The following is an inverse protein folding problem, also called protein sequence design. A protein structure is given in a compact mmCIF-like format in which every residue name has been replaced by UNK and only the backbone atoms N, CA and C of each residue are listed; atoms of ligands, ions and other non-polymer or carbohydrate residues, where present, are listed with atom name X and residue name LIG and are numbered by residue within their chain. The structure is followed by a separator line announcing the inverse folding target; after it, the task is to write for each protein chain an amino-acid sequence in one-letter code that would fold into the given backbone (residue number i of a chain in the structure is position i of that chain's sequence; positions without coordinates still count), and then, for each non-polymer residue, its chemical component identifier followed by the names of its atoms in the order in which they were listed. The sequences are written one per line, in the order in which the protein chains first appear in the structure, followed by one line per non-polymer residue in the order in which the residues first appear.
data_IF_966422481944
#
_entry.id   IF_966422481944
#
_cell.length_a   1.000
_cell.length_b   1.000
_cell.length_c   1.000
_cell.angle_alpha   90.00
_cell.angle_beta   90.00
_cell.angle_gamma   90.00
#
_symmetry.space_group_name_H-M   'P 1'
#
loop_
_entity.id
_entity.type
_entity.pdbx_description
1 polymer ?
#
# COMPACT_ATOMS: atom_id res chain seq x y z
N UNK A 1 29.09 -53.66 15.05
CA UNK A 1 29.89 -53.00 14.31
C UNK A 1 29.15 -51.55 14.10
N UNK A 2 28.93 -51.04 14.45
CA UNK A 2 28.24 -49.69 14.29
C UNK A 2 29.22 -48.40 13.92
N UNK A 3 28.61 -48.46 12.73
CA UNK A 3 29.02 -47.87 11.65
C UNK A 3 28.71 -45.92 12.03
N UNK A 4 29.08 -45.61 12.62
CA UNK A 4 28.25 -43.95 12.61
C UNK A 4 29.66 -43.41 11.59
N UNK A 5 28.40 -42.95 10.51
CA UNK A 5 28.26 -42.20 9.09
C UNK A 5 28.13 -40.92 10.02
N UNK A 6 29.25 -39.99 10.22
CA UNK A 6 29.07 -38.66 10.45
C UNK A 6 29.32 -38.05 9.10
N UNK A 7 27.87 -38.08 9.06
CA UNK A 7 27.78 -36.87 7.64
C UNK A 7 28.00 -35.84 7.93
N UNK A 8 29.54 -35.45 7.71
CA UNK A 8 29.87 -33.73 7.32
C UNK A 8 28.14 -33.45 6.90
N UNK A 9 27.63 -32.57 7.58
CA UNK A 9 26.86 -31.56 7.29
C UNK A 9 27.31 -30.96 5.79
N UNK A 10 26.78 -31.22 5.13
CA UNK A 10 27.44 -30.53 3.47
C UNK A 10 26.89 -29.19 3.80
N UNK A 11 27.54 -27.62 3.78
CA UNK A 11 26.94 -26.92 4.09
C UNK A 11 26.86 -26.65 2.24
N UNK A 12 25.53 -26.31 1.57
CA UNK A 12 24.99 -26.26 0.19
C UNK A 12 25.95 -24.86 -0.11
N UNK A 13 26.52 -25.28 -1.41
CA UNK A 13 26.58 -23.74 -1.97
C UNK A 13 26.60 -22.34 -2.09
N UNK A 14 25.08 -22.40 -1.43
CA UNK A 14 24.64 -21.45 -1.14
C UNK A 14 24.33 -20.81 0.49
N UNK A 15 25.78 -21.93 1.49
CA UNK A 15 25.69 -21.75 2.98
C UNK A 15 24.08 -21.92 3.41
N UNK A 16 23.27 -22.97 2.70
CA UNK A 16 22.37 -23.45 3.75
C UNK A 16 22.61 -24.57 4.60
N UNK A 17 22.23 -25.00 5.52
CA UNK A 17 22.43 -26.44 5.99
C UNK A 17 21.22 -27.09 6.10
N UNK A 18 20.75 -28.10 5.15
CA UNK A 18 19.92 -28.74 4.73
C UNK A 18 19.56 -29.76 5.93
N UNK A 19 20.34 -30.09 7.31
CA UNK A 19 19.92 -30.57 8.30
C UNK A 19 19.28 -29.39 9.55
N UNK A 20 20.37 -27.91 9.38
CA UNK A 20 19.33 -27.30 10.27
C UNK A 20 17.94 -26.89 9.82
N UNK A 21 17.60 -26.94 10.82
CA UNK A 21 15.68 -26.43 10.84
C UNK A 21 15.38 -25.38 10.78
N UNK A 22 16.21 -24.76 11.15
CA UNK A 22 15.77 -22.92 11.47
C UNK A 22 16.07 -21.95 9.82
N UNK A 23 17.37 -22.92 9.08
CA UNK A 23 17.76 -22.09 7.69
C UNK A 23 16.68 -22.04 6.98
N UNK A 24 15.61 -22.68 6.47
CA UNK A 24 14.46 -23.09 6.18
C UNK A 24 13.35 -21.73 5.96
N UNK A 25 13.28 -21.31 7.09
CA UNK A 25 12.50 -19.91 7.97
C UNK A 25 13.02 -18.71 7.52
N UNK A 26 14.43 -18.27 7.48
CA UNK A 26 15.00 -17.26 6.99
C UNK A 26 14.98 -17.12 5.08
N UNK A 27 15.34 -15.70 5.34
CA UNK A 27 15.20 -15.06 4.53
C UNK A 27 16.50 -14.46 4.68
N UNK A 28 17.30 -14.76 3.50
CA UNK A 28 19.01 -14.49 3.82
C UNK A 28 19.25 -13.25 2.69
N UNK A 29 18.50 -13.24 1.48
CA UNK A 29 18.97 -12.10 0.46
C UNK A 29 17.80 -11.12 0.78
N UNK A 30 16.21 -10.95 1.18
CA UNK A 30 15.66 -10.23 1.69
C UNK A 30 14.67 -10.28 0.80
N UNK A 31 14.55 -10.61 -0.22
CA UNK A 31 13.53 -10.74 -1.55
C UNK A 31 11.86 -10.74 -0.98
N UNK A 32 11.67 -11.21 0.35
CA UNK A 32 10.06 -11.91 0.64
C UNK A 32 10.26 -13.29 0.78
N UNK A 33 10.99 -14.47 0.13
CA UNK A 33 10.78 -15.79 0.26
C UNK A 33 11.92 -15.98 0.97
N UNK A 34 11.08 -17.34 2.30
CA UNK A 34 12.21 -18.21 2.93
C UNK A 34 13.08 -18.79 2.15
N UNK A 35 14.23 -19.65 2.68
CA UNK A 35 15.10 -20.21 1.99
C UNK A 35 14.48 -21.59 1.53
N UNK A 36 13.50 -21.95 2.55
CA UNK A 36 13.01 -23.26 1.95
C UNK A 36 11.60 -22.99 0.29
N UNK A 37 11.15 -21.48 0.81
CA UNK A 37 10.53 -21.00 -0.62
C UNK A 37 11.89 -21.49 -1.94
N UNK A 38 12.66 -20.22 -1.88
CA UNK A 38 13.76 -20.25 -2.99
C UNK A 38 14.08 -21.66 -3.29
N UNK A 39 13.97 -22.37 -2.15
CA UNK A 39 14.53 -23.99 -2.49
C UNK A 39 13.14 -24.56 -3.58
N UNK A 40 12.17 -24.02 -2.85
CA UNK A 40 10.98 -24.96 -3.81
C UNK A 40 11.07 -24.36 -5.37
N UNK A 41 11.33 -22.98 -5.70
CA UNK A 41 10.91 -22.16 -6.72
C UNK A 41 12.28 -22.38 -7.22
N UNK A 42 13.20 -23.04 -6.97
CA UNK A 42 14.50 -23.13 -7.67
C UNK A 42 15.46 -21.64 -7.51
N UNK A 43 15.20 -20.91 -6.91
CA UNK A 43 15.94 -19.61 -6.68
C UNK A 43 17.38 -19.64 -5.84
N UNK A 44 18.19 -18.28 -6.35
CA UNK A 44 19.41 -18.52 -5.42
C UNK A 44 18.59 -17.90 -4.00
N UNK A 45 18.97 -18.65 -2.83
CA UNK A 45 18.96 -17.83 -1.34
C UNK A 45 20.15 -16.46 -1.11
N UNK A 46 20.50 -16.57 -1.95
CA UNK A 46 21.48 -15.07 -1.29
C UNK A 46 21.39 -14.15 -2.28
N UNK A 47 20.57 -14.41 -3.71
CA UNK A 47 20.31 -13.43 -4.78
C UNK A 47 18.62 -13.27 -4.62
N UNK A 48 18.65 -11.88 -4.31
CA UNK A 48 17.32 -11.44 -4.08
C UNK A 48 16.70 -11.35 -5.81
N UNK A 49 17.15 -11.45 -7.06
CA UNK A 49 16.79 -11.71 -8.54
C UNK A 49 17.63 -12.67 -9.05
N UNK A 50 17.24 -13.76 -8.91
CA UNK A 50 17.79 -15.31 -9.46
C UNK A 50 18.25 -15.17 -10.67
N UNK A 51 17.40 -14.62 -12.00
CA UNK A 51 17.79 -14.16 -13.43
C UNK A 51 17.79 -13.21 -14.02
N UNK A 52 18.15 -12.25 -12.69
CA UNK A 52 18.56 -10.60 -13.41
C UNK A 52 18.05 -9.94 -14.32
N UNK A 53 16.93 -10.00 -14.17
CA UNK A 53 15.62 -8.86 -15.17
C UNK A 53 15.45 -7.91 -14.07
N UNK A 54 15.54 -7.62 -13.05
CA UNK A 54 15.31 -6.27 -11.81
C UNK A 54 14.38 -7.03 -11.43
N UNK A 55 13.38 -7.71 -11.28
CA UNK A 55 12.24 -7.80 -10.60
C UNK A 55 13.03 -8.81 -9.35
N UNK A 56 12.37 -8.81 -7.99
CA UNK A 56 13.03 -9.49 -7.04
C UNK A 56 11.94 -11.16 -7.61
N UNK A 57 12.91 -12.18 -6.87
CA UNK A 57 12.37 -13.67 -7.06
C UNK A 57 10.42 -13.24 -6.01
N UNK A 58 10.72 -12.87 -4.92
CA UNK A 58 9.88 -12.76 -3.86
C UNK A 58 8.40 -12.23 -4.52
N UNK A 59 8.71 -11.22 -5.30
CA UNK A 59 7.78 -10.46 -6.25
C UNK A 59 7.07 -10.95 -7.06
N UNK A 60 7.85 -11.56 -8.20
CA UNK A 60 7.64 -12.52 -8.67
C UNK A 60 6.87 -14.20 -8.58
N UNK A 61 7.03 -14.74 -7.60
CA UNK A 61 6.35 -15.50 -6.97
C UNK A 61 4.84 -15.31 -6.20
N UNK A 62 5.36 -14.04 -5.45
CA UNK A 62 3.93 -13.56 -5.18
C UNK A 62 2.81 -13.10 -6.15
N UNK A 63 3.39 -12.99 -7.61
CA UNK A 63 1.90 -12.75 -8.50
C UNK A 63 1.87 -13.54 -9.58
N UNK A 64 2.93 -14.88 -9.12
CA UNK A 64 2.49 -16.56 -9.90
C UNK A 64 3.70 -15.78 -11.24
N UNK A 65 4.45 -14.67 -11.47
CA UNK A 65 5.59 -15.03 -12.37
C UNK A 65 6.20 -16.34 -12.29
N UNK A 66 7.60 -15.83 -13.23
CA UNK A 66 8.57 -17.00 -13.06
C UNK A 66 10.11 -16.13 -12.59
N UNK A 67 10.28 -16.73 -11.72
CA UNK A 67 11.60 -15.98 -11.07
C UNK A 67 12.93 -16.48 -11.80
N UNK A 68 12.75 -17.31 -12.44
CA UNK A 68 14.11 -17.96 -13.35
C UNK A 68 13.70 -17.98 -15.18
N UNK A 69 13.33 -17.11 -15.08
CA UNK A 69 12.66 -16.30 -16.93
C UNK A 69 12.91 -14.66 -16.98
N UNK A 70 13.52 -14.44 -17.46
CA UNK A 70 14.09 -12.92 -17.45
C UNK A 70 13.27 -12.09 -18.80
N UNK A 71 12.47 -13.14 -19.08
CA UNK A 71 11.35 -12.54 -20.17
C UNK A 71 9.97 -11.88 -19.60
N UNK A 72 9.35 -12.05 -18.86
CA UNK A 72 8.33 -12.15 -18.00
C UNK A 72 8.34 -10.60 -17.81
N UNK A 73 9.28 -10.17 -16.95
CA UNK A 73 9.67 -8.58 -16.63
C UNK A 73 9.26 -7.59 -18.20
N UNK A 74 9.46 -8.17 -19.50
CA UNK A 74 8.71 -6.94 -20.06
C UNK A 74 7.29 -7.85 -20.39
N UNK A 75 6.46 -8.52 -20.19
CA UNK A 75 5.68 -8.84 -20.40
C UNK A 75 4.49 -7.51 -19.72
N UNK A 76 2.94 -7.57 -20.44
CA UNK A 76 2.14 -6.93 -19.52
C UNK A 76 0.25 -8.19 -20.04
N UNK A 77 0.63 -8.77 -18.58
CA UNK A 77 -0.66 -10.16 -18.48
C UNK A 77 -1.67 -9.38 -18.23
N UNK A 78 -2.24 -7.96 -17.78
CA UNK A 78 -3.90 -7.78 -17.97
C UNK A 78 -4.13 -6.21 -18.82
N UNK A 79 -2.61 -5.72 -19.72
CA UNK A 79 -3.53 -5.11 -20.79
C UNK A 79 -3.18 -4.29 -20.58
N UNK A 80 -3.06 -3.15 -19.74
CA UNK A 80 -2.90 -2.09 -19.53
C UNK A 80 -1.96 -0.70 -19.97
N UNK A 81 -1.12 -1.31 -20.85
CA UNK A 81 0.19 -0.93 -21.60
C UNK A 81 1.44 -0.56 -20.46
N UNK A 82 1.52 -1.45 -19.42
CA UNK A 82 2.54 -1.44 -18.49
C UNK A 82 3.32 -3.00 -18.08
N UNK A 83 4.68 -2.63 -18.27
CA UNK A 83 5.24 -4.23 -18.37
C UNK A 83 5.68 -4.44 -17.19
N UNK A 84 5.19 -5.39 -16.76
CA UNK A 84 5.71 -6.47 -15.00
C UNK A 84 7.02 -5.40 -14.67
N UNK A 85 7.64 -5.00 -15.00
CA UNK A 85 8.71 -4.40 -14.27
C UNK A 85 8.63 -2.97 -14.12
N UNK A 86 7.74 -2.37 -15.02
CA UNK A 86 7.08 -0.87 -15.27
C UNK A 86 5.87 -0.99 -13.83
N UNK A 87 5.59 -1.79 -13.63
CA UNK A 87 4.29 -2.03 -12.45
C UNK A 87 5.05 -2.73 -10.86
N UNK A 88 6.38 -3.00 -10.94
CA UNK A 88 7.42 -3.26 -10.17
C UNK A 88 7.59 -1.78 -9.91
N UNK A 89 7.90 -1.25 -10.50
CA UNK A 89 8.38 0.15 -10.03
C UNK A 89 7.36 1.41 -9.60
N UNK A 90 6.21 1.44 -10.57
CA UNK A 90 4.98 2.06 -10.12
C UNK A 90 4.61 1.47 -8.90
N UNK A 91 4.49 0.17 -7.93
CA UNK A 91 4.01 -0.27 -7.70
C UNK A 91 2.08 -0.99 -7.33
N UNK A 92 2.49 -1.14 -8.89
CA UNK A 92 0.95 -1.44 -9.58
C UNK A 92 0.67 -3.35 -9.56
N UNK A 93 -0.48 -3.68 -9.72
CA UNK A 93 -0.46 -4.99 -9.80
C UNK A 93 -0.86 -5.79 -11.13
N UNK A 94 0.78 -6.58 -11.37
CA UNK A 94 1.23 -7.04 -12.91
C UNK A 94 -0.28 -7.77 -13.62
N UNK A 95 -1.45 -8.47 -12.89
CA UNK A 95 -2.50 -9.00 -13.10
C UNK A 95 -4.10 -8.20 -12.99
N UNK A 96 -3.82 -7.20 -12.75
CA UNK A 96 -4.99 -5.85 -12.35
C UNK A 96 -4.63 -4.55 -13.34
N UNK A 97 -5.44 -4.32 -14.60
CA UNK A 97 -5.23 -2.83 -15.26
C UNK A 97 -5.44 -1.72 -14.21
N UNK A 98 -6.17 -2.10 -13.15
CA UNK A 98 -6.56 -0.70 -12.63
C UNK A 98 -6.53 -1.43 -10.82
N UNK A 99 -5.33 -1.03 -10.57
CA UNK A 99 -4.74 -1.58 -9.72
C UNK A 99 -5.75 -0.72 -8.13
N UNK A 100 -6.35 0.20 -8.22
CA UNK A 100 -6.37 0.84 -6.67
C UNK A 100 -8.76 1.23 -7.11
N UNK A 101 -9.13 0.89 -8.43
CA UNK A 101 -10.44 0.62 -8.71
C UNK A 101 -11.32 1.61 -8.86
N UNK A 102 -10.19 2.80 -9.49
CA UNK A 102 -11.19 4.00 -9.36
C UNK A 102 -12.29 3.66 -10.71
N UNK A 103 -11.43 3.21 -12.00
CA UNK A 103 -12.02 2.91 -13.38
C UNK A 103 -11.14 3.36 -14.39
N UNK A 104 -9.61 4.01 -14.16
CA UNK A 104 -8.60 4.31 -15.32
C UNK A 104 -7.77 3.21 -15.31
N UNK A 105 -6.89 2.29 -16.33
CA UNK A 105 -5.92 1.92 -15.96
C UNK A 105 -5.02 2.20 -15.78
N UNK A 106 -3.73 1.37 -15.23
CA UNK A 106 -2.59 2.13 -14.48
C UNK A 106 -1.52 2.42 -15.54
N UNK A 107 -1.29 1.74 -16.75
CA UNK A 107 -1.17 2.66 -17.90
C UNK A 107 -1.25 4.16 -18.19
N UNK A 108 -2.68 4.42 -18.19
CA UNK A 108 -3.05 6.06 -18.19
C UNK A 108 -3.36 6.83 -17.06
N UNK A 109 -3.42 5.92 -15.85
CA UNK A 109 -3.35 7.13 -14.53
C UNK A 109 -2.05 7.27 -14.00
N UNK A 110 -2.26 8.99 -13.76
CA UNK A 110 -1.25 9.68 -13.09
C UNK A 110 -1.01 9.12 -11.84
N UNK A 111 -1.92 8.53 -11.45
CA UNK A 111 -2.12 8.05 -9.31
C UNK A 111 -2.43 7.17 -9.49
N UNK A 112 -2.28 5.65 -10.13
CA UNK A 112 -2.77 4.27 -10.03
C UNK A 112 -2.85 4.14 -8.89
N UNK A 113 -2.35 4.30 -7.95
CA UNK A 113 -2.68 3.53 -6.21
C UNK A 113 -3.47 4.39 -5.30
N UNK A 114 -3.73 5.53 -6.03
CA UNK A 114 -4.84 6.54 -5.32
C UNK A 114 -6.08 6.37 -6.22
N UNK A 115 -7.33 6.03 -5.44
CA UNK A 115 -8.62 5.95 -6.06
C UNK A 115 -9.46 7.41 -6.01
N UNK A 116 -8.55 8.31 -5.28
CA UNK A 116 -9.30 9.71 -5.43
C UNK A 116 -8.74 10.49 -6.66
N UNK A 117 -7.44 9.91 -7.19
CA UNK A 117 -6.85 10.32 -8.18
C UNK A 117 -5.98 11.67 -8.10
N UNK A 118 -5.50 11.76 -6.68
CA UNK A 118 -5.08 12.78 -5.82
C UNK A 118 -6.14 13.95 -5.78
N UNK A 119 -7.09 13.93 -6.04
CA UNK A 119 -8.23 14.63 -5.40
C UNK A 119 -8.05 14.47 -4.27
N UNK A 120 -7.58 15.70 -2.80
CA UNK A 120 -7.61 15.45 -1.43
C UNK A 120 -9.39 15.14 -1.45
N UNK A 121 -9.74 14.41 -0.53
CA UNK A 121 -11.08 14.30 0.44
C UNK A 121 -11.49 15.76 0.38
N UNK A 122 -12.52 16.26 -0.31
CA UNK A 122 -13.45 17.29 0.27
C UNK A 122 -14.45 17.21 0.89
N UNK A 123 -14.91 16.34 2.03
CA UNK A 123 -15.88 15.38 2.05
C UNK A 123 -17.48 16.15 2.93
N UNK A 124 -17.12 17.58 2.73
CA UNK A 124 -18.16 18.43 3.41
C UNK A 124 -18.17 19.55 2.58
N UNK A 125 -18.02 19.68 1.10
CA UNK A 125 -17.79 20.71 -0.15
C UNK A 125 -17.54 21.89 0.33
N UNK A 126 -16.65 22.17 1.32
CA UNK A 126 -16.33 23.62 1.71
C UNK A 126 -15.45 24.35 1.45
N UNK A 127 -14.52 23.91 0.42
CA UNK A 127 -13.72 23.65 -0.60
C UNK A 127 -11.72 23.70 0.27
N UNK A 128 -11.82 23.66 1.43
CA UNK A 128 -10.74 22.89 2.23
C UNK A 128 -10.98 21.22 2.26
N UNK A 129 -9.39 20.85 1.85
CA UNK A 129 -9.69 19.17 1.63
C UNK A 129 -9.21 18.88 3.22
N UNK A 130 -9.85 17.74 3.49
CA UNK A 130 -10.34 16.98 4.75
C UNK A 130 -9.07 16.81 5.54
N UNK A 131 -7.83 16.75 4.79
CA UNK A 131 -6.37 16.75 6.15
C UNK A 131 -5.96 17.98 6.11
N UNK A 132 -6.78 19.19 5.80
CA UNK A 132 -6.15 20.42 6.08
C UNK A 132 -7.32 21.20 6.86
N UNK A 133 -8.82 20.33 7.22
CA UNK A 133 -9.71 21.00 7.48
C UNK A 133 -10.25 20.57 9.09
N UNK A 134 -10.07 22.21 9.49
CA UNK A 134 -10.38 21.99 11.25
C UNK A 134 -11.61 21.81 11.74
N UNK A 135 -12.19 21.88 10.89
CA UNK A 135 -14.11 21.22 11.36
C UNK A 135 -14.37 19.83 10.81
N UNK A 136 -13.36 19.18 9.68
CA UNK A 136 -14.02 17.62 9.28
C UNK A 136 -13.26 16.80 10.73
N UNK A 137 -15.22 16.38 11.43
CA UNK A 137 -15.20 15.61 11.85
C UNK A 137 -15.34 14.02 11.04
N UNK A 138 -14.34 13.51 10.60
CA UNK A 138 -14.66 12.54 9.80
C UNK A 138 -15.61 11.42 10.28
N UNK A 139 -16.02 10.86 9.22
CA UNK A 139 -17.74 10.21 9.26
C UNK A 139 -17.92 9.11 9.89
N UNK A 140 -16.68 8.91 10.99
CA UNK A 140 -17.20 7.84 11.83
C UNK A 140 -16.40 6.63 11.54
N UNK A 141 -15.46 6.32 10.35
CA UNK A 141 -15.53 4.97 9.49
C UNK A 141 -13.50 5.28 10.48
N UNK A 142 -13.81 5.03 10.96
CA UNK A 142 -12.44 4.62 11.95
C UNK A 142 -11.28 4.67 11.52
N UNK A 143 -10.29 5.81 11.83
CA UNK A 143 -8.84 6.03 11.89
C UNK A 143 -8.82 6.86 12.64
N UNK A 144 -7.87 6.59 13.90
CA UNK A 144 -7.71 6.85 15.35
C UNK A 144 -6.95 8.44 15.32
N UNK A 145 -6.99 9.68 15.16
CA UNK A 145 -6.29 10.58 14.90
C UNK A 145 -6.81 11.52 15.95
N UNK A 146 -5.82 11.69 17.22
CA UNK A 146 -5.44 12.10 18.07
C UNK A 146 -6.30 13.68 18.33
N UNK A 147 -7.44 13.69 19.21
CA UNK A 147 -8.01 15.30 20.10
C UNK A 147 -7.21 16.13 20.60
N UNK A 148 -6.65 17.36 20.04
CA UNK A 148 -5.81 18.42 20.27
C UNK A 148 -7.34 19.27 20.77
N UNK A 149 -7.30 19.84 21.85
CA UNK A 149 -7.68 20.54 22.81
C UNK A 149 -8.23 21.64 22.69
N UNK A 150 -9.31 22.14 23.05
CA UNK A 150 -9.58 23.40 23.95
C UNK A 150 -9.20 24.85 23.54
N UNK A 151 -10.53 25.60 23.21
CA UNK A 151 -10.70 26.87 24.24
C UNK A 151 -11.72 27.96 24.03
N UNK A 152 -12.35 27.59 25.23
CA UNK A 152 -12.79 28.64 26.06
C UNK A 152 -13.79 29.58 25.36
N UNK A 153 -15.00 28.81 25.56
CA UNK A 153 -16.26 29.68 26.07
C UNK A 153 -16.04 31.60 26.25
N UNK A 154 -16.44 32.50 25.67
CA UNK A 154 -16.82 33.62 26.20
C UNK A 154 -17.94 33.97 26.30
N UNK A 155 -19.25 34.14 27.44
CA UNK A 155 -20.35 34.59 27.82
C UNK A 155 -20.86 36.01 27.08
N UNK A 156 -20.99 36.34 26.23
CA UNK A 156 -22.05 37.83 26.16
C UNK A 156 -23.07 37.69 26.37
N UNK A 157 -23.77 38.16 27.40
CA UNK A 157 -24.90 38.42 27.89
C UNK A 157 -25.49 39.92 27.32
N UNK A 158 -26.10 40.33 26.57
CA UNK A 158 -26.74 41.65 25.81
C UNK A 158 -28.20 41.72 26.07
N UNK A 159 -28.61 41.91 27.23
CA UNK A 159 -30.47 42.18 27.54
C UNK A 159 -30.22 43.44 26.53
N UNK A 160 -31.00 43.83 25.35
CA UNK A 160 -31.72 45.03 25.23
C UNK A 160 -33.18 44.76 24.45
N UNK A 161 -33.55 45.15 25.90
CA UNK A 161 -35.11 45.60 26.12
C UNK A 161 -35.08 46.92 25.01
N UNK A 162 -36.91 46.85 24.22
CA UNK A 162 -36.97 48.42 23.49
C UNK A 162 -38.48 47.80 23.12
N UNK A 163 -39.29 48.33 24.19
CA UNK A 163 -40.40 48.40 23.65
C UNK A 163 -40.98 49.77 22.50
N UNK A 164 -41.62 49.55 21.65
CA UNK A 164 -42.03 50.82 20.85
C UNK A 164 -42.97 50.49 19.91
N UNK A 165 -44.23 50.68 20.79
CA UNK A 165 -45.40 50.93 20.26
C UNK A 165 -45.32 52.42 18.95
N UNK A 166 -46.00 52.04 17.69
CA UNK A 166 -46.74 52.79 16.94
C UNK A 166 -48.28 52.84 16.49
N UNK A 167 -48.85 53.22 16.77
CA UNK A 167 -50.36 53.29 16.08
C UNK A 167 -50.07 53.89 14.80
N UNK A 168 -50.71 53.75 13.57
CA UNK A 168 -50.89 55.27 12.70
C UNK A 168 -52.23 54.62 11.71
N UNK A 169 -53.37 55.29 12.03
CA UNK A 169 -54.37 54.90 11.20
C UNK A 169 -54.42 56.52 10.23
N UNK A 170 -55.18 55.95 9.11
CA UNK A 170 -55.67 56.71 7.98
C UNK A 170 -55.92 55.82 6.73
N UNK A 171 -57.14 56.19 6.53
CA UNK A 171 -58.44 56.23 5.77
C UNK A 171 -57.33 57.23 4.11
N UNK A 172 -58.02 56.51 3.37
CA UNK A 172 -58.02 56.69 2.03
C UNK A 172 -58.13 55.59 0.76
#
# INVERSE_FOLDING_TARGET
LLVTMAGAAGVTADGSDPLDPDDGGADWDGDGLTNAQEQSAGTDMNNPDSDGDGLPDGWEVGYGLNPNSATDANADPDGDGLTNSQEYATGTNPNAADTDGDGQDDGSDPYPNDPANGEMSDSDGDGIPDAYDPDFQGDGSGDGGTQGGGGSEEDGQGQGQGQGQGQGQGQG
#
